data_IF_027484117310
#
_entry.id   IF_027484117310
#
_cell.length_a   1.000
_cell.length_b   1.000
_cell.length_c   1.000
_cell.angle_alpha   90.00
_cell.angle_beta   90.00
_cell.angle_gamma   90.00
#
_symmetry.space_group_name_H-M   'P 1'
#
loop_
_entity.id
_entity.type
_entity.pdbx_description
1 polymer ?
#
# COMPACT_ATOMS: atom_id res chain seq x y z
N UNK A 1 10.19 -9.93 -8.70
CA UNK A 1 10.09 -8.45 -9.13
C UNK A 1 11.39 -8.63 -9.87
N UNK A 2 11.55 -7.45 -10.63
CA UNK A 2 12.28 -7.68 -11.94
C UNK A 2 14.16 -7.66 -11.85
N UNK A 3 14.64 -8.27 -11.39
CA UNK A 3 16.29 -8.58 -11.17
C UNK A 3 16.86 -7.40 -12.09
N UNK A 4 16.38 -7.11 -13.65
CA UNK A 4 16.66 -6.52 -14.45
C UNK A 4 16.48 -4.78 -14.12
N UNK A 5 15.20 -4.68 -12.89
CA UNK A 5 14.83 -2.94 -12.63
C UNK A 5 15.64 -3.11 -11.64
N UNK A 6 16.14 -3.38 -10.57
CA UNK A 6 17.12 -3.46 -9.95
C UNK A 6 18.58 -3.62 -10.10
N UNK A 7 19.33 -4.14 -11.38
CA UNK A 7 20.41 -4.23 -12.10
C UNK A 7 20.36 -2.92 -13.09
N UNK A 8 19.35 -2.40 -13.51
CA UNK A 8 19.30 -1.26 -13.76
C UNK A 8 19.59 0.47 -13.36
N UNK A 9 18.79 -0.01 -11.88
CA UNK A 9 19.08 1.35 -11.38
C UNK A 9 20.69 1.35 -10.55
N UNK A 10 21.47 0.79 -10.87
CA UNK A 10 22.90 0.83 -10.65
C UNK A 10 23.52 1.40 -11.41
N UNK A 11 22.91 1.70 -12.48
CA UNK A 11 23.64 2.35 -13.71
C UNK A 11 23.01 3.72 -13.83
N UNK A 12 22.15 4.00 -13.05
CA UNK A 12 21.35 5.44 -12.87
C UNK A 12 21.62 6.54 -11.80
N UNK A 13 21.72 7.91 -12.87
CA UNK A 13 22.52 8.87 -11.92
C UNK A 13 21.89 9.32 -10.35
N UNK A 14 22.37 9.75 -9.54
CA UNK A 14 21.90 10.12 -8.09
C UNK A 14 20.19 11.22 -8.32
N UNK A 15 20.31 11.69 -9.91
CA UNK A 15 18.79 12.88 -10.10
C UNK A 15 18.12 11.77 -10.04
N UNK A 16 18.40 10.93 -11.21
CA UNK A 16 18.01 10.05 -11.71
C UNK A 16 17.14 9.01 -10.56
N UNK A 17 17.15 8.76 -9.70
CA UNK A 17 17.21 7.79 -8.44
C UNK A 17 16.18 8.04 -7.64
N UNK A 18 16.70 10.13 -7.80
CA UNK A 18 15.83 10.88 -6.57
C UNK A 18 14.22 11.26 -7.20
N UNK A 19 14.55 11.38 -8.71
CA UNK A 19 13.24 11.44 -9.65
C UNK A 19 12.44 9.92 -9.46
N UNK A 20 12.67 9.23 -9.70
CA UNK A 20 12.14 7.59 -9.71
C UNK A 20 11.46 7.45 -8.01
N UNK A 21 11.88 8.22 -7.11
CA UNK A 21 11.93 7.86 -5.83
C UNK A 21 10.55 8.88 -5.82
N UNK A 22 10.69 10.15 -6.28
CA UNK A 22 9.18 11.20 -6.02
C UNK A 22 8.64 10.72 -6.87
N UNK A 23 8.33 9.97 -8.25
CA UNK A 23 7.26 8.78 -8.68
C UNK A 23 6.50 7.97 -8.11
N UNK A 24 7.91 7.51 -7.78
CA UNK A 24 6.63 5.57 -6.82
C UNK A 24 6.29 6.18 -5.24
N UNK A 25 6.56 7.60 -4.83
CA UNK A 25 6.02 7.76 -3.08
C UNK A 25 4.76 8.45 -3.86
N UNK A 26 4.37 9.31 -5.04
CA UNK A 26 3.32 9.87 -5.55
C UNK A 26 2.41 8.59 -6.08
N UNK A 27 2.63 7.32 -6.61
CA UNK A 27 2.05 6.02 -6.97
C UNK A 27 1.00 5.56 -5.87
N UNK A 28 2.10 5.19 -4.42
CA UNK A 28 2.03 4.50 -3.78
C UNK A 28 0.83 5.27 -3.14
N UNK A 29 0.75 6.85 -3.29
CA UNK A 29 -0.14 7.60 -2.55
C UNK A 29 -1.49 7.59 -3.12
N UNK A 30 -1.71 7.28 -4.67
CA UNK A 30 -2.41 6.80 -4.97
C UNK A 30 -3.21 5.69 -4.85
N UNK A 31 -2.17 4.61 -4.82
CA UNK A 31 -2.83 2.96 -4.50
C UNK A 31 -3.54 2.96 -3.02
N UNK A 32 -2.95 3.93 -1.98
CA UNK A 32 -3.09 3.75 -0.55
C UNK A 32 -4.45 4.55 -0.98
N UNK A 33 -4.95 5.64 -1.53
CA UNK A 33 -6.43 6.31 -1.76
C UNK A 33 -7.85 4.89 -2.37
N UNK A 34 -6.65 4.81 -3.22
CA UNK A 34 -7.39 3.18 -3.91
C UNK A 34 -7.76 2.10 -2.57
N UNK A 35 -7.04 1.71 -1.92
CA UNK A 35 -7.18 0.31 -0.63
C UNK A 35 -8.16 1.20 0.26
N UNK A 36 -8.04 2.67 0.75
CA UNK A 36 -9.16 3.41 1.80
C UNK A 36 -10.07 3.34 1.08
N UNK A 37 -10.89 3.59 -0.47
CA UNK A 37 -11.41 3.78 -1.29
C UNK A 37 -12.75 2.24 -0.61
N UNK A 38 -12.01 1.28 -1.21
CA UNK A 38 -12.01 -0.18 -1.17
C UNK A 38 -12.84 -0.32 0.63
N UNK A 39 -11.86 0.03 1.27
CA UNK A 39 -12.15 -0.05 2.72
C UNK A 39 -12.96 0.52 3.39
N UNK A 40 -13.27 1.97 2.87
CA UNK A 40 -15.01 2.63 3.17
C UNK A 40 -16.13 1.82 2.18
N UNK A 41 -16.11 1.39 1.93
CA UNK A 41 -17.16 0.79 0.77
C UNK A 41 -17.52 -0.32 1.87
N UNK A 42 -15.88 -1.28 2.04
CA UNK A 42 -16.25 -2.48 3.17
C UNK A 42 -16.94 -2.58 4.35
N UNK A 43 -16.75 -0.94 4.91
CA UNK A 43 -17.25 -0.72 6.32
C UNK A 43 -18.54 -0.32 5.88
N UNK A 44 -19.25 0.38 5.06
CA UNK A 44 -21.02 1.10 4.87
C UNK A 44 -21.19 1.09 6.27
N UNK A 45 -22.55 0.39 6.82
CA UNK A 45 -23.51 1.38 7.40
C UNK A 45 -22.74 0.11 8.87
N UNK A 46 -21.88 -0.06 9.17
CA UNK A 46 -21.15 -0.51 9.85
C UNK A 46 -20.35 0.95 11.10
N UNK A 47 -20.27 1.80 10.15
CA UNK A 47 -20.12 2.98 10.95
C UNK A 47 -21.20 3.71 12.17
N UNK A 48 -22.33 3.25 11.54
CA UNK A 48 -23.48 3.29 12.73
C UNK A 48 -23.00 2.32 14.34
N UNK A 49 -22.61 1.29 13.86
CA UNK A 49 -22.43 0.91 15.36
C UNK A 49 -21.39 1.69 16.22
N UNK A 50 -20.95 2.43 15.99
CA UNK A 50 -20.41 3.45 16.99
C UNK A 50 -21.09 3.93 18.31
N UNK A 51 -22.17 4.13 17.76
CA UNK A 51 -23.07 4.81 18.77
C UNK A 51 -23.41 3.71 19.77
N UNK A 52 -23.06 2.42 19.76
CA UNK A 52 -23.39 1.44 20.39
C UNK A 52 -21.76 0.81 21.06
N UNK A 53 -21.54 1.86 22.24
CA UNK A 53 -20.03 1.66 21.92
C UNK A 53 -19.03 -0.15 22.49
N UNK A 54 -19.53 -0.48 23.58
CA UNK A 54 -19.21 -2.17 23.40
C UNK A 54 -19.91 -2.82 22.90
N UNK A 55 -20.90 -3.34 22.42
CA UNK A 55 -21.80 -4.02 21.89
C UNK A 55 -21.78 -3.61 20.44
N UNK A 56 -21.12 -2.62 19.46
CA UNK A 56 -21.53 -2.25 18.69
C UNK A 56 -19.58 -2.30 18.17
N UNK A 57 -18.85 -2.44 18.86
CA UNK A 57 -17.08 -2.57 18.62
C UNK A 57 -17.38 -3.93 18.66
N UNK A 58 -17.50 -4.97 19.44
CA UNK A 58 -17.47 -6.10 18.89
C UNK A 58 -17.92 -6.29 17.84
N UNK A 59 -19.19 -6.18 17.02
CA UNK A 59 -19.87 -6.56 16.23
C UNK A 59 -19.10 -6.22 14.93
N UNK A 60 -18.98 -4.96 15.26
CA UNK A 60 -17.78 -4.11 13.93
C UNK A 60 -16.51 -5.11 13.49
N UNK A 61 -15.67 -4.95 14.74
CA UNK A 61 -14.49 -5.85 14.21
C UNK A 61 -14.88 -7.09 14.01
N UNK A 62 -15.62 -7.90 14.56
CA UNK A 62 -15.71 -8.97 14.09
C UNK A 62 -16.39 -9.46 12.50
N UNK A 63 -17.30 -8.42 12.11
CA UNK A 63 -17.66 -8.61 10.79
C UNK A 63 -16.48 -8.31 9.87
N UNK A 64 -16.02 -6.63 9.92
CA UNK A 64 -14.67 -6.31 9.61
C UNK A 64 -13.68 -6.88 9.25
N UNK A 65 -13.67 -8.21 10.03
CA UNK A 65 -12.23 -9.65 10.09
C UNK A 65 -12.87 -10.54 9.09
N UNK A 66 -14.38 -10.71 9.03
CA UNK A 66 -14.53 -12.09 8.41
C UNK A 66 -14.65 -10.91 7.33
N UNK A 67 -15.37 -9.70 6.56
CA UNK A 67 -15.29 -9.10 5.28
C UNK A 67 -13.49 -9.03 4.64
N UNK A 68 -12.53 -8.72 5.70
CA UNK A 68 -11.35 -8.41 4.92
C UNK A 68 -10.63 -10.35 4.80
N UNK A 69 -11.23 -11.16 5.34
CA UNK A 69 -10.93 -12.60 5.14
C UNK A 69 -12.13 -13.37 4.16
N UNK A 70 -12.67 -12.26 3.26
CA UNK A 70 -13.26 -12.55 1.91
C UNK A 70 -12.65 -12.81 0.79
N UNK A 71 -12.33 -13.81 0.22
CA UNK A 71 -11.81 -14.03 -0.67
C UNK A 71 -11.35 -13.03 -1.75
N UNK A 72 -13.23 -12.11 -1.80
CA UNK A 72 -12.95 -11.26 -2.92
C UNK A 72 -12.81 -9.60 -2.83
N UNK A 73 -12.44 -9.73 -1.25
CA UNK A 73 -12.13 -8.36 -0.72
C UNK A 73 -10.55 -8.25 -0.88
N UNK A 74 -9.83 -9.37 -0.53
CA UNK A 74 -8.36 -9.96 -0.25
C UNK A 74 -7.94 -10.19 -1.86
N UNK A 75 -8.68 -10.78 -3.11
CA UNK A 75 -8.37 -10.48 -4.34
C UNK A 75 -8.19 -8.85 -5.09
N UNK A 76 -8.81 -8.11 -4.49
CA UNK A 76 -8.69 -6.93 -4.71
C UNK A 76 -7.90 -6.47 -4.22
N UNK A 77 -7.25 -6.42 -2.91
CA UNK A 77 -6.49 -5.21 -2.23
C UNK A 77 -4.83 -5.74 -2.15
N UNK A 78 -5.06 -7.24 -2.41
CA UNK A 78 -3.60 -7.94 -2.38
C UNK A 78 -2.64 -7.17 -3.53
N UNK A 79 -3.43 -7.45 -4.70
CA UNK A 79 -2.22 -7.15 -5.79
C UNK A 79 -1.85 -5.30 -5.74
N UNK A 80 -3.04 -4.90 -4.94
CA UNK A 80 -2.27 -3.21 -4.89
C UNK A 80 -1.36 -3.25 -3.70
N UNK A 81 -1.40 -3.72 -2.41
CA UNK A 81 -0.96 -3.59 -1.40
C UNK A 81 0.63 -4.60 -1.87
N UNK A 82 0.71 -5.41 -2.52
CA UNK A 82 1.92 -5.99 -3.42
C UNK A 82 2.48 -4.98 -4.31
N UNK A 83 1.90 -4.10 -5.19
CA UNK A 83 2.54 -3.20 -5.64
C UNK A 83 3.17 -1.96 -4.64
N UNK A 84 2.26 -1.98 -3.18
CA UNK A 84 3.06 -0.68 -2.71
C UNK A 84 3.97 -1.35 -2.10
N UNK A 85 4.60 -2.56 -1.42
CA UNK A 85 5.50 -3.07 -0.97
C UNK A 85 6.06 -2.84 -1.65
N UNK A 86 6.32 -3.24 -3.30
CA UNK A 86 7.14 -3.18 -4.21
C UNK A 86 7.65 -1.94 -3.95
N UNK A 87 7.00 -1.22 -4.92
CA UNK A 87 7.58 0.38 -5.09
C UNK A 87 8.40 1.25 -3.63
N UNK A 88 8.00 0.61 -2.31
CA UNK A 88 8.70 1.01 -0.63
C UNK A 88 9.59 0.59 -0.91
N UNK A 89 10.29 -1.28 -1.35
CA UNK A 89 11.63 -1.94 -1.46
C UNK A 89 12.23 -1.36 -2.56
N UNK A 90 11.49 -0.55 -3.77
CA UNK A 90 12.58 0.20 -5.08
C UNK A 90 13.12 1.47 -4.49
N UNK A 91 12.32 2.19 -3.34
CA UNK A 91 13.06 3.36 -2.49
C UNK A 91 13.77 3.26 -1.98
N UNK A 92 13.88 2.18 -1.19
CA UNK A 92 14.84 2.39 0.00
C UNK A 92 15.81 1.95 -0.94
N UNK A 93 15.70 0.83 -1.91
CA UNK A 93 17.15 0.36 -2.13
C UNK A 93 17.70 1.40 -3.14
N UNK A 94 16.63 2.27 -3.92
CA UNK A 94 17.25 3.82 -4.65
C UNK A 94 18.07 4.63 -3.46
N UNK A 95 17.20 5.21 -1.91
CA UNK A 95 18.13 5.80 -1.25
C UNK A 95 19.52 4.95 -0.93
N UNK A 96 19.62 3.99 -0.61
CA UNK A 96 21.07 3.08 0.12
C UNK A 96 21.66 3.54 -1.75
N UNK A 97 21.44 2.95 -2.66
CA UNK A 97 22.36 3.26 -3.58
C UNK A 97 22.55 5.20 -3.91
N UNK A 98 21.82 6.03 -3.40
CA UNK A 98 22.37 7.52 -3.45
C UNK A 98 22.98 7.19 -2.23
N UNK A 99 23.02 6.96 -1.24
CA UNK A 99 23.84 7.22 0.29
C UNK A 99 25.22 6.55 -0.04
N UNK A 100 25.61 5.54 -1.19
CA UNK A 100 26.48 4.68 -1.60
C UNK A 100 27.37 5.75 -2.83
N UNK A 101 26.97 6.41 -3.37
CA UNK A 101 27.23 7.00 -4.41
C UNK A 101 27.40 8.59 -4.01
N UNK A 102 26.97 8.72 -2.96
CA UNK A 102 27.58 10.55 -2.54
C UNK A 102 28.72 10.39 -1.64
#
# INVERSE_FOLDING_TARGET
MSEQILKRNLDLTVEELIKQNAQLKVENKVLYKHVSKIDNKTAGWLRLLWFIPILGWVIYNAIMAGRKANPKYLNQVLPIKEKIARNEFQVVYNEKLIEDKN
#
